data_IF_135599095389
#
_entry.id   IF_135599095389
#
_cell.length_a   1.000
_cell.length_b   1.000
_cell.length_c   1.000
_cell.angle_alpha   90.00
_cell.angle_beta   90.00
_cell.angle_gamma   90.00
#
_symmetry.space_group_name_H-M   'P 1'
#
loop_
_entity.id
_entity.type
_entity.pdbx_description
1 polymer ?
#
# COMPACT_ATOMS: atom_id res chain seq x y z
N UNK A 1 25.71 -13.91 5.37
CA UNK A 1 24.26 -14.32 5.38
C UNK A 1 23.58 -14.28 3.71
N UNK A 2 24.09 -13.47 3.17
CA UNK A 2 23.57 -14.19 1.34
C UNK A 2 23.79 -14.99 0.78
N UNK A 3 24.84 -15.92 1.08
CA UNK A 3 25.63 -17.19 0.18
C UNK A 3 24.18 -17.85 0.20
N UNK A 4 23.59 -18.66 1.35
CA UNK A 4 22.25 -19.71 0.67
C UNK A 4 20.96 -19.62 -0.02
N UNK A 5 21.09 -17.84 -0.19
CA UNK A 5 19.79 -17.48 -0.96
C UNK A 5 20.41 -17.57 -2.51
N UNK A 6 21.78 -17.38 -3.14
CA UNK A 6 21.84 -17.24 -4.19
C UNK A 6 22.17 -18.24 -4.48
N UNK A 7 22.26 -19.68 -3.94
CA UNK A 7 22.25 -20.66 -4.63
C UNK A 7 20.83 -21.53 -4.69
N UNK A 8 19.56 -20.84 -4.12
CA UNK A 8 18.31 -21.70 -4.41
C UNK A 8 17.72 -20.98 -4.65
N UNK A 9 18.07 -19.79 -5.60
CA UNK A 9 17.35 -19.09 -6.41
C UNK A 9 17.82 -19.38 -8.46
N UNK A 10 18.41 -20.42 -8.66
CA UNK A 10 18.82 -20.93 -9.53
C UNK A 10 17.67 -22.12 -10.21
N UNK A 11 17.31 -22.81 -9.42
CA UNK A 11 16.73 -24.05 -9.30
C UNK A 11 15.09 -23.89 -8.83
N UNK A 12 14.27 -22.80 -8.37
CA UNK A 12 12.85 -22.62 -7.82
C UNK A 12 12.21 -23.86 -8.07
N UNK A 13 12.20 -25.00 -7.47
CA UNK A 13 11.02 -25.79 -7.36
C UNK A 13 9.94 -25.81 -6.61
N UNK A 14 8.88 -26.44 -6.74
CA UNK A 14 7.94 -25.84 -5.43
C UNK A 14 7.75 -26.34 -4.25
N UNK A 15 8.91 -27.18 -4.06
CA UNK A 15 9.67 -27.65 -2.60
C UNK A 15 10.54 -27.00 -2.53
N UNK A 16 10.84 -26.28 -2.93
CA UNK A 16 11.62 -24.54 -1.99
C UNK A 16 11.00 -23.67 -1.47
N UNK A 17 9.70 -23.37 -1.45
CA UNK A 17 8.94 -22.73 -0.95
C UNK A 17 9.19 -22.32 0.52
N UNK A 18 9.56 -23.65 1.44
CA UNK A 18 9.52 -23.91 2.81
C UNK A 18 10.96 -23.22 3.20
N UNK A 19 11.82 -23.23 2.59
CA UNK A 19 13.18 -22.55 2.50
C UNK A 19 13.14 -21.12 2.50
N UNK A 20 12.28 -20.56 0.96
CA UNK A 20 12.61 -19.17 0.34
C UNK A 20 11.93 -18.13 1.11
N UNK A 21 10.45 -18.56 1.95
CA UNK A 21 9.66 -17.55 2.61
C UNK A 21 10.26 -17.80 3.99
N UNK A 22 10.73 -18.21 4.87
CA UNK A 22 11.64 -17.70 5.82
C UNK A 22 12.83 -16.77 5.58
N UNK A 23 13.91 -17.26 4.86
CA UNK A 23 14.61 -16.56 4.07
C UNK A 23 14.21 -15.19 4.04
N UNK A 24 13.02 -14.67 2.99
CA UNK A 24 12.61 -13.80 2.24
C UNK A 24 12.28 -12.74 3.69
N UNK A 25 11.29 -13.64 4.79
CA UNK A 25 10.96 -13.03 5.70
C UNK A 25 11.89 -12.18 6.70
N UNK A 26 13.33 -13.23 6.86
CA UNK A 26 14.42 -12.47 7.52
C UNK A 26 15.09 -11.46 6.94
N UNK A 27 15.00 -11.69 5.27
CA UNK A 27 16.07 -10.09 5.53
C UNK A 27 14.85 -9.36 5.36
N UNK A 28 13.56 -9.40 5.32
CA UNK A 28 12.77 -8.23 5.69
C UNK A 28 12.22 -7.28 7.21
N UNK A 29 12.44 -8.41 8.37
CA UNK A 29 13.17 -8.10 9.23
C UNK A 29 14.20 -7.70 9.54
N UNK A 30 15.28 -8.31 9.45
CA UNK A 30 16.64 -7.56 9.21
C UNK A 30 16.69 -6.18 8.72
N UNK A 31 16.36 -5.65 8.03
CA UNK A 31 15.92 -4.36 7.53
C UNK A 31 15.28 -3.64 8.36
N UNK A 32 14.14 -3.57 8.85
CA UNK A 32 13.26 -2.98 9.89
C UNK A 32 14.27 -3.11 11.25
N UNK A 33 14.96 -4.04 11.71
CA UNK A 33 15.40 -4.13 13.29
C UNK A 33 17.06 -3.25 13.07
N UNK A 34 17.26 -2.87 12.33
CA UNK A 34 18.65 -2.46 12.18
C UNK A 34 19.06 -1.00 12.15
N UNK A 35 19.94 -0.61 12.92
CA UNK A 35 20.32 0.95 12.86
C UNK A 35 20.31 1.75 11.23
N UNK A 36 19.99 3.09 11.25
CA UNK A 36 20.09 3.49 10.14
C UNK A 36 20.85 3.10 9.05
N UNK A 37 22.46 3.20 9.81
CA UNK A 37 23.72 3.10 9.12
C UNK A 37 24.07 1.57 8.53
N UNK A 38 23.62 0.91 9.45
CA UNK A 38 23.52 -0.62 8.66
C UNK A 38 22.66 -0.83 7.64
N UNK A 39 21.16 -0.74 7.91
CA UNK A 39 20.27 -0.37 7.17
C UNK A 39 20.58 -0.36 5.48
N UNK A 40 21.50 1.04 5.46
CA UNK A 40 21.36 1.55 4.34
C UNK A 40 22.60 0.75 3.81
N UNK A 41 23.95 -0.12 4.14
CA UNK A 41 24.25 -1.06 3.94
C UNK A 41 23.87 -2.28 3.07
N UNK A 42 22.72 -2.77 4.36
CA UNK A 42 22.07 -3.85 3.88
C UNK A 42 21.15 -3.60 2.62
N UNK A 43 20.40 -2.97 2.62
CA UNK A 43 19.86 -2.26 1.02
C UNK A 43 20.86 -2.33 0.03
N UNK A 44 22.23 -1.64 -0.23
CA UNK A 44 22.58 -2.05 -0.94
C UNK A 44 23.53 -3.40 -1.67
N UNK A 45 23.96 -3.97 -0.50
CA UNK A 45 23.56 -5.47 -0.75
C UNK A 45 23.00 -6.25 -1.22
N UNK A 46 21.46 -5.77 -0.79
CA UNK A 46 20.37 -6.36 -1.09
C UNK A 46 20.03 -6.38 -2.44
N UNK A 47 20.22 -4.59 -3.06
CA UNK A 47 20.23 -4.15 -4.35
C UNK A 47 21.64 -4.61 -5.38
N UNK A 48 22.68 -4.78 -4.63
CA UNK A 48 23.65 -5.00 -5.83
C UNK A 48 23.32 -7.04 -6.30
N UNK A 49 22.26 -7.58 -5.27
CA UNK A 49 22.55 -9.25 -5.39
C UNK A 49 21.23 -9.33 -6.84
N UNK A 50 21.87 -9.77 -7.89
CA UNK A 50 20.98 -10.07 -9.01
C UNK A 50 20.21 -11.49 -8.78
N UNK A 51 20.65 -12.81 -7.72
CA UNK A 51 19.86 -13.45 -7.82
C UNK A 51 18.99 -13.25 -6.73
N UNK A 52 18.72 -12.33 -6.07
CA UNK A 52 17.81 -11.90 -5.26
C UNK A 52 16.68 -11.31 -6.08
N UNK A 53 17.17 -10.50 -6.81
CA UNK A 53 15.79 -9.49 -7.59
C UNK A 53 15.54 -10.10 -8.58
N UNK A 54 16.10 -11.16 -9.25
CA UNK A 54 15.43 -12.43 -10.40
C UNK A 54 14.12 -13.02 -9.43
N UNK A 55 14.71 -13.35 -8.62
CA UNK A 55 13.65 -14.34 -7.31
C UNK A 55 11.72 -13.19 -6.87
N UNK A 56 12.78 -12.00 -6.67
CA UNK A 56 11.69 -11.40 -6.11
C UNK A 56 10.76 -10.69 -7.54
N UNK A 57 11.14 -10.89 -9.19
CA UNK A 57 10.66 -10.30 -10.07
C UNK A 57 9.60 -12.02 -10.51
N UNK A 58 9.71 -13.54 -10.30
CA UNK A 58 9.23 -14.13 -10.48
C UNK A 58 8.13 -14.05 -9.03
N UNK A 59 8.46 -13.83 -7.78
CA UNK A 59 7.33 -13.79 -7.12
C UNK A 59 6.15 -12.90 -7.51
N UNK A 60 7.03 -11.71 -8.03
CA UNK A 60 5.96 -10.49 -8.44
C UNK A 60 5.06 -11.00 -9.74
N UNK A 61 5.63 -11.70 -10.63
CA UNK A 61 5.02 -12.19 -11.94
C UNK A 61 4.03 -13.76 -11.45
N UNK A 62 4.57 -14.48 -10.38
CA UNK A 62 3.61 -15.72 -9.83
C UNK A 62 1.87 -15.36 -8.80
N UNK A 63 1.98 -13.78 -8.68
CA UNK A 63 0.88 -13.24 -8.23
C UNK A 63 -0.69 -13.32 -8.59
N UNK A 64 -0.12 -13.69 -10.29
CA UNK A 64 -1.32 -13.29 -11.31
C UNK A 64 -2.20 -14.65 -11.41
N UNK A 65 -1.54 -15.51 -11.29
CA UNK A 65 -1.24 -16.94 -12.37
C UNK A 65 -2.83 -17.53 -11.00
N UNK A 66 -2.53 -17.35 -10.03
CA UNK A 66 -3.20 -17.53 -8.94
C UNK A 66 -5.01 -17.43 -9.22
N UNK A 67 -5.70 -18.79 -9.49
CA UNK A 67 -7.21 -18.78 -9.29
C UNK A 67 -6.96 -20.39 -9.35
N UNK A 68 -7.21 -20.98 -8.01
CA UNK A 68 -8.86 -21.92 -8.10
C UNK A 68 -9.28 -21.67 -6.79
N UNK A 69 -10.75 -21.40 -6.91
CA UNK A 69 -11.72 -20.73 -6.19
C UNK A 69 -12.18 -21.69 -4.79
N UNK A 70 -11.28 -22.99 -4.71
CA UNK A 70 -11.51 -23.83 -4.02
C UNK A 70 -10.78 -24.62 -3.19
N UNK A 71 -10.33 -23.42 -1.96
CA UNK A 71 -9.54 -23.97 -0.91
C UNK A 71 -10.20 -23.26 0.29
N UNK A 72 -9.72 -23.52 1.23
CA UNK A 72 -10.29 -23.10 2.71
C UNK A 72 -9.70 -21.88 3.03
N UNK A 73 -10.28 -20.88 3.54
CA UNK A 73 -8.99 -19.37 4.45
C UNK A 73 -8.16 -19.75 5.14
N UNK A 74 -7.05 -20.79 5.58
CA UNK A 74 -6.35 -20.68 5.64
C UNK A 74 -4.51 -20.37 4.28
N UNK A 75 -3.96 -19.50 4.95
CA UNK A 75 -2.62 -19.04 3.90
C UNK A 75 -1.68 -20.01 3.65
N UNK A 76 -2.15 -20.40 2.14
CA UNK A 76 -0.81 -21.67 2.06
C UNK A 76 0.48 -20.82 2.33
N UNK A 77 1.32 -21.79 1.90
CA UNK A 77 3.08 -21.36 1.71
C UNK A 77 3.29 -21.01 0.87
N UNK A 78 2.60 -21.45 -0.36
CA UNK A 78 2.87 -20.05 -1.50
C UNK A 78 2.42 -18.23 -0.91
N UNK A 79 1.09 -18.23 -0.84
CA UNK A 79 0.61 -17.39 -0.20
C UNK A 79 1.33 -16.81 0.55
N UNK A 80 2.17 -17.31 1.86
CA UNK A 80 2.94 -16.96 2.88
C UNK A 80 4.64 -16.48 1.68
N UNK A 81 5.18 -16.99 0.73
CA UNK A 81 6.34 -16.75 -0.19
C UNK A 81 5.67 -15.50 -0.70
N UNK A 82 4.36 -15.18 -1.59
CA UNK A 82 4.18 -13.82 -1.97
C UNK A 82 4.07 -12.74 -1.26
N UNK A 83 3.34 -13.00 0.32
CA UNK A 83 2.92 -11.87 1.30
C UNK A 83 4.55 -11.02 1.45
N UNK A 84 5.79 -12.38 1.66
CA UNK A 84 6.95 -11.79 2.43
C UNK A 84 7.49 -11.07 1.41
N UNK A 85 7.54 -12.01 -0.33
CA UNK A 85 8.37 -11.28 -1.47
C UNK A 85 7.68 -9.60 -1.95
N UNK A 86 6.05 -9.26 -1.95
CA UNK A 86 5.89 -8.07 -1.82
C UNK A 86 6.22 -6.92 -0.66
N UNK A 87 6.07 -7.92 0.73
CA UNK A 87 6.55 -6.82 1.69
C UNK A 87 8.25 -6.12 1.79
N UNK A 88 8.91 -7.35 1.22
CA UNK A 88 10.41 -6.89 1.13
C UNK A 88 10.12 -6.04 -0.50
N UNK A 89 9.94 -5.97 -1.32
CA UNK A 89 9.70 -5.46 -2.52
C UNK A 89 9.90 -4.01 -2.05
N UNK A 90 8.49 -3.86 -0.93
CA UNK A 90 7.91 -2.95 -0.98
C UNK A 90 9.20 -1.99 0.12
N UNK A 91 9.50 -2.76 1.03
CA UNK A 91 11.10 -2.03 2.01
C UNK A 91 11.77 -1.89 0.94
N UNK A 92 12.12 -2.10 0.20
CA UNK A 92 13.89 -2.08 -0.71
C UNK A 92 13.00 -0.67 -1.56
N UNK A 93 11.58 -0.79 -1.90
CA UNK A 93 11.13 0.55 -2.78
C UNK A 93 11.66 2.06 -1.95
N UNK A 94 10.72 1.44 -0.86
CA UNK A 94 11.33 3.00 0.39
C UNK A 94 12.54 3.02 0.87
N UNK A 95 13.46 2.54 1.35
CA UNK A 95 15.03 2.47 1.87
C UNK A 95 15.31 3.08 0.48
N UNK A 96 15.65 2.10 -0.67
CA UNK A 96 16.37 2.59 -2.02
C UNK A 96 16.15 4.25 -2.51
N UNK A 97 15.08 4.55 -2.46
CA UNK A 97 14.57 6.21 -2.40
C UNK A 97 15.34 7.23 -0.97
N UNK A 98 15.24 6.35 0.01
CA UNK A 98 15.48 7.08 0.81
C UNK A 98 17.11 6.88 1.48
N UNK A 99 18.04 6.24 0.87
CA UNK A 99 19.13 6.25 1.17
C UNK A 99 20.02 6.76 -0.11
N UNK A 100 18.81 6.83 -1.34
CA UNK A 100 19.44 7.26 -2.86
C UNK A 100 20.53 6.01 -3.84
N UNK A 101 20.01 5.05 -3.10
CA UNK A 101 20.91 3.52 -3.66
C UNK A 101 21.02 3.15 -4.82
N UNK A 102 22.11 3.10 -5.78
CA UNK A 102 22.04 2.38 -7.05
C UNK A 102 21.80 1.32 -7.26
N UNK A 103 21.15 1.27 -8.22
CA UNK A 103 19.97 -0.08 -8.56
C UNK A 103 20.69 -0.81 -9.56
N UNK A 104 21.16 -2.14 -9.87
CA UNK A 104 21.71 -2.36 -11.21
C UNK A 104 20.73 -3.45 -11.95
N UNK A 105 19.71 -3.58 -11.34
CA UNK A 105 18.64 -4.33 -12.33
C UNK A 105 17.30 -4.24 -11.47
N UNK A 106 16.10 -3.67 -12.49
CA UNK A 106 15.05 -2.95 -12.41
C UNK A 106 14.14 -4.03 -12.32
N UNK A 107 13.39 -4.43 -11.45
CA UNK A 107 12.12 -5.40 -11.23
C UNK A 107 10.93 -4.58 -12.13
N UNK A 108 10.20 -5.24 -13.12
CA UNK A 108 9.00 -4.70 -13.44
C UNK A 108 7.49 -5.42 -13.05
N UNK A 109 6.73 -4.57 -13.16
CA UNK A 109 4.88 -4.69 -12.47
C UNK A 109 4.30 -4.03 -13.60
N UNK A 110 2.84 -4.97 -13.22
CA UNK A 110 2.37 -4.97 -14.30
C UNK A 110 0.97 -3.78 -13.49
N UNK A 111 0.91 -3.12 -13.39
CA UNK A 111 0.09 -1.79 -12.30
C UNK A 111 -1.31 -2.40 -12.47
N UNK A 112 -1.90 -3.12 -13.56
CA UNK A 112 -3.44 -3.03 -13.98
C UNK A 112 -3.60 -4.63 -13.43
N UNK A 113 -2.60 -5.51 -13.09
CA UNK A 113 -3.19 -6.75 -12.76
C UNK A 113 -2.62 -6.37 -11.38
N UNK A 114 -2.06 -5.61 -10.47
CA UNK A 114 -1.93 -5.45 -9.18
C UNK A 114 -3.02 -5.23 -8.71
N UNK A 115 -3.92 -3.95 -9.82
CA UNK A 115 -5.14 -2.82 -9.42
C UNK A 115 -6.58 -4.47 -9.43
N UNK A 116 -5.98 -4.83 -9.99
CA UNK A 116 -7.28 -6.31 -10.49
C UNK A 116 -6.87 -7.00 -9.54
N UNK A 117 -5.87 -7.36 -8.83
CA UNK A 117 -5.43 -8.63 -7.99
C UNK A 117 -6.54 -7.98 -6.49
N UNK A 118 -6.52 -6.22 -5.99
CA UNK A 118 -6.86 -5.81 -5.27
C UNK A 118 -8.68 -5.85 -5.11
N UNK A 119 -9.15 -5.46 -6.64
CA UNK A 119 -10.49 -5.29 -7.31
C UNK A 119 -10.97 -6.96 -6.53
N UNK A 120 -10.37 -8.08 -7.01
CA UNK A 120 -11.01 -9.64 -7.29
C UNK A 120 -10.63 -9.94 -5.96
N UNK A 121 -11.02 -9.65 -4.78
CA UNK A 121 -10.55 -9.50 -3.32
C UNK A 121 -11.27 -10.78 -2.90
N UNK A 122 -11.96 -11.27 -3.41
CA UNK A 122 -13.19 -12.19 -2.70
C UNK A 122 -12.20 -14.07 -3.03
N UNK A 123 -10.85 -13.62 -3.31
CA UNK A 123 -10.48 -15.07 -3.07
C UNK A 123 -8.84 -14.94 -2.86
N UNK A 124 -8.53 -13.62 -2.16
CA UNK A 124 -7.13 -13.47 -1.91
C UNK A 124 -6.84 -13.78 -0.18
N UNK A 125 -6.00 -14.46 0.50
CA UNK A 125 -5.78 -14.15 2.23
C UNK A 125 -5.41 -12.68 2.19
N UNK A 126 -5.94 -12.33 3.32
CA UNK A 126 -6.02 -10.95 4.07
C UNK A 126 -4.35 -10.14 4.15
N UNK A 127 -3.50 -11.49 4.77
CA UNK A 127 -2.28 -10.83 4.42
C UNK A 127 -1.14 -10.30 3.27
N UNK A 128 -2.16 -11.40 1.99
CA UNK A 128 -1.61 -11.03 0.50
C UNK A 128 -2.11 -9.29 0.37
N UNK A 129 -3.39 -9.21 0.84
CA UNK A 129 -4.18 -7.80 0.05
C UNK A 129 -3.13 -6.72 1.01
N UNK A 130 -2.54 -6.72 2.39
CA UNK A 130 -2.05 -5.92 3.36
C UNK A 130 -0.50 -5.92 2.51
N UNK A 131 0.29 -6.93 2.43
CA UNK A 131 1.38 -6.87 1.50
C UNK A 131 1.27 -5.94 0.05
N UNK A 132 0.09 -6.25 -0.15
CA UNK A 132 0.40 -5.38 -1.51
C UNK A 132 -0.18 -4.14 -1.80
N UNK A 133 -0.94 -3.83 -0.76
CA UNK A 133 -1.34 -2.42 -0.18
C UNK A 133 -0.12 -1.63 0.46
N UNK A 134 0.55 -2.15 1.02
CA UNK A 134 2.01 -2.08 1.37
C UNK A 134 2.98 -1.43 0.46
N UNK A 135 2.90 -2.58 -0.91
CA UNK A 135 3.44 -2.17 -1.88
C UNK A 135 3.19 -0.69 -2.95
N UNK A 136 2.19 -0.93 -3.32
CA UNK A 136 1.30 0.31 -3.66
C UNK A 136 1.57 1.70 -3.07
N UNK A 137 1.32 1.62 -1.47
CA UNK A 137 1.63 2.77 -0.96
C UNK A 137 3.49 3.59 -1.07
N UNK A 138 3.88 2.62 -1.19
CA UNK A 138 5.74 2.44 -1.47
C UNK A 138 5.72 3.20 -2.59
N UNK A 139 5.21 2.67 -3.74
CA UNK A 139 5.11 3.20 -5.27
C UNK A 139 4.50 4.49 -5.06
N UNK A 140 3.16 4.81 -4.61
CA UNK A 140 2.26 6.20 -4.60
C UNK A 140 3.39 7.13 -4.01
N UNK A 141 4.02 7.10 -2.51
CA UNK A 141 5.07 8.05 -2.25
C UNK A 141 6.03 8.29 -2.94
N UNK A 142 6.50 7.52 -4.12
CA UNK A 142 7.91 7.77 -4.91
C UNK A 142 7.10 8.42 -6.40
N UNK A 143 5.87 8.99 -6.52
CA UNK A 143 4.98 9.29 -7.57
C UNK A 143 5.41 8.44 -8.56
N UNK A 144 5.68 7.35 -8.40
CA UNK A 144 5.94 5.96 -9.75
C UNK A 144 7.28 6.24 -9.68
N UNK A 145 8.11 7.06 -9.67
CA UNK A 145 9.34 7.54 -10.23
C UNK A 145 10.44 6.25 -9.27
N UNK A 146 10.67 5.41 -9.08
CA UNK A 146 11.85 4.34 -8.75
C UNK A 146 12.60 4.17 -9.91
N UNK A 147 14.00 3.98 -9.91
CA UNK A 147 14.79 3.07 -10.41
C UNK A 147 15.23 1.91 -10.18
N UNK A 148 14.45 1.57 -8.82
CA UNK A 148 14.02 -0.15 -9.05
C UNK A 148 13.17 -0.67 -9.37
N UNK A 149 11.95 0.03 -10.29
CA UNK A 149 10.69 -0.35 -10.78
C UNK A 149 10.63 0.02 -11.65
N UNK A 150 10.00 -0.81 -13.12
CA UNK A 150 9.65 -0.30 -14.16
C UNK A 150 8.28 -0.65 -14.46
N UNK A 151 6.96 0.09 -14.53
CA UNK A 151 5.85 -0.07 -14.63
C UNK A 151 5.26 -0.63 -15.64
N UNK A 152 4.91 -1.69 -16.06
CA UNK A 152 4.77 -2.46 -17.67
C UNK A 152 3.06 -1.81 -17.56
N UNK A 153 2.44 -2.36 -18.18
CA UNK A 153 1.09 -2.28 -18.57
C UNK A 153 0.07 -1.15 -19.04
N UNK A 154 1.15 0.07 -19.36
CA UNK A 154 0.29 1.25 -20.17
C UNK A 154 0.46 0.88 -21.31
N UNK A 155 -1.28 0.65 -22.24
CA UNK A 155 -1.60 0.73 -23.64
C UNK A 155 -0.18 1.43 -24.34
N UNK A 156 0.92 0.83 -24.79
CA UNK A 156 1.29 0.65 -25.83
C UNK A 156 1.35 0.05 -27.25
N UNK A 157 0.29 -0.06 -27.18
CA UNK A 157 -0.70 -0.51 -28.41
C UNK A 157 0.28 0.15 -29.45
N UNK A 158 0.60 -0.23 -30.52
CA UNK A 158 1.52 0.34 -31.31
C UNK A 158 0.29 -0.07 -32.55
N UNK A 159 -1.01 1.09 -32.51
CA UNK A 159 -1.93 1.41 -33.02
C UNK A 159 -1.88 2.58 -33.70
N UNK A 160 -1.44 2.23 -34.85
CA UNK A 160 -1.70 3.76 -36.08
C UNK A 160 -2.95 4.43 -35.92
N UNK A 161 -3.66 4.32 -35.05
CA UNK A 161 -4.88 5.47 -34.56
C UNK A 161 -4.27 6.46 -33.69
N UNK A 162 -3.97 7.29 -33.23
CA UNK A 162 -3.60 8.34 -32.66
C UNK A 162 -4.96 8.17 -31.23
N UNK A 163 -4.91 7.75 -30.24
CA UNK A 163 -6.00 7.96 -29.66
C UNK A 163 -6.15 9.36 -29.11
N UNK A 164 -6.79 10.12 -29.29
CA UNK A 164 -6.61 12.01 -28.25
C UNK A 164 -6.99 11.63 -27.23
N UNK A 165 -5.56 12.07 -26.36
CA UNK A 165 -5.99 12.27 -25.24
C UNK A 165 -7.36 12.47 -24.12
N UNK A 166 -7.53 11.74 -23.85
CA UNK A 166 -9.44 11.82 -23.75
C UNK A 166 -9.33 12.77 -22.23
N UNK A 167 -8.79 12.84 -21.92
CA UNK A 167 -8.56 14.45 -21.23
C UNK A 167 -7.03 14.73 -20.60
N UNK A 168 -7.09 16.06 -20.46
CA UNK A 168 -5.89 16.80 -20.25
C UNK A 168 -5.76 16.13 -18.41
N UNK A 169 -6.81 15.67 -17.68
CA UNK A 169 -6.92 15.32 -16.12
C UNK A 169 -5.83 13.95 -16.46
N UNK A 170 -5.70 13.02 -17.65
CA UNK A 170 -5.44 11.84 -17.58
C UNK A 170 -4.19 11.93 -17.92
N UNK A 171 -3.49 12.85 -18.47
CA UNK A 171 -2.14 13.17 -18.70
C UNK A 171 -0.92 13.64 -17.08
N UNK A 172 -2.28 14.52 -16.69
CA UNK A 172 -1.42 15.02 -15.41
C UNK A 172 -1.13 13.93 -14.52
N UNK A 173 -2.13 13.01 -13.80
CA UNK A 173 -2.21 11.79 -13.36
C UNK A 173 -1.27 10.74 -13.85
N UNK A 174 -0.73 10.75 -14.87
CA UNK A 174 0.62 9.80 -15.10
C UNK A 174 1.70 9.43 -14.08
N UNK A 175 1.46 8.04 -13.85
CA UNK A 175 1.42 6.98 -14.49
C UNK A 175 -0.49 5.84 -14.42
N UNK A 176 -1.28 6.61 -13.53
CA UNK A 176 -2.04 6.25 -12.98
C UNK A 176 -3.60 7.31 -14.05
N UNK A 177 -4.04 6.27 -15.18
CA UNK A 177 -5.48 6.71 -15.61
C UNK A 177 -6.65 7.19 -14.79
N UNK A 178 -7.66 8.12 -14.85
CA UNK A 178 -8.66 8.32 -13.93
C UNK A 178 -9.23 7.22 -13.87
N UNK A 179 -9.71 6.50 -14.57
CA UNK A 179 -10.29 5.55 -14.32
C UNK A 179 -9.30 4.17 -13.47
N UNK A 180 -8.38 4.07 -13.59
CA UNK A 180 -7.77 3.16 -12.23
C UNK A 180 -7.81 4.10 -11.10
N UNK A 181 -7.80 4.92 -10.86
CA UNK A 181 -7.96 5.48 -9.63
C UNK A 181 -9.03 5.72 -9.20
N UNK A 182 -9.89 6.16 -9.98
CA UNK A 182 -11.65 5.11 -9.38
C UNK A 182 -12.12 4.07 -9.15
N UNK A 183 -11.62 3.06 -9.94
CA UNK A 183 -10.80 1.56 -8.79
C UNK A 183 -10.83 0.89 -8.10
N UNK A 184 -9.31 1.76 -8.04
CA UNK A 184 -8.58 1.85 -6.87
C UNK A 184 -9.21 2.29 -5.69
N UNK A 185 -9.70 3.38 -5.30
CA UNK A 185 -10.39 3.99 -4.72
C UNK A 185 -12.01 3.18 -4.23
N UNK A 186 -12.96 2.99 -5.05
CA UNK A 186 -14.05 1.69 -4.73
C UNK A 186 -13.38 0.35 -4.00
N UNK A 187 -12.24 0.14 -5.07
CA UNK A 187 -11.49 -1.28 -4.23
C UNK A 187 -11.14 -1.36 -2.92
N UNK A 188 -10.93 -0.03 -2.28
CA UNK A 188 -10.22 -0.29 -1.39
C UNK A 188 -11.49 0.73 -0.40
N UNK A 189 -12.00 1.12 -0.86
CA UNK A 189 -13.95 1.46 0.25
C UNK A 189 -14.06 -0.27 0.32
N UNK A 190 -14.62 -0.99 -0.38
CA UNK A 190 -15.09 -2.55 -0.40
C UNK A 190 -14.23 -3.35 0.70
N UNK A 191 -12.95 -3.25 0.59
CA UNK A 191 -11.94 -3.78 1.57
C UNK A 191 -12.25 -3.33 2.69
N UNK A 192 -12.47 -2.04 3.36
CA UNK A 192 -12.95 -1.45 4.66
C UNK A 192 -14.43 -1.62 5.19
N UNK A 193 -15.10 -2.80 4.06
CA UNK A 193 -16.28 -3.06 5.05
C UNK A 193 -15.83 -4.39 5.81
N UNK A 194 -15.28 -5.22 5.68
CA UNK A 194 -14.69 -6.34 6.10
C UNK A 194 -14.05 -6.26 7.35
N UNK A 195 -13.91 -5.62 8.27
CA UNK A 195 -13.84 -5.00 9.46
C UNK A 195 -12.30 -5.68 10.16
N UNK A 196 -11.94 -6.16 9.09
CA UNK A 196 -10.15 -6.57 9.77
C UNK A 196 -9.46 -5.75 9.99
N UNK A 197 -8.70 -5.73 11.27
CA UNK A 197 -7.73 -4.65 11.86
C UNK A 197 -6.52 -4.48 11.03
N UNK A 198 -6.02 -5.15 10.26
CA UNK A 198 -5.06 -4.89 9.84
C UNK A 198 -5.17 -4.69 8.60
N UNK A 199 -6.04 -5.07 7.40
CA UNK A 199 -6.53 -4.33 6.58
C UNK A 199 -7.28 -3.28 6.68
N UNK A 200 -7.93 -2.84 7.52
CA UNK A 200 -8.56 -1.34 7.40
C UNK A 200 -7.17 -0.40 7.98
N UNK A 201 -6.23 -0.55 8.51
CA UNK A 201 -5.23 0.00 8.69
C UNK A 201 -4.08 0.29 7.28
N UNK A 202 -4.00 -0.93 6.64
CA UNK A 202 -3.47 -0.75 5.45
C UNK A 202 -4.28 -0.01 4.60
N UNK A 203 -5.48 -0.36 4.38
CA UNK A 203 -6.37 0.74 3.51
C UNK A 203 -6.33 1.73 3.61
N UNK A 204 -6.67 2.24 5.11
CA UNK A 204 -6.77 3.52 5.44
C UNK A 204 -5.09 4.77 4.91
N UNK A 205 -4.18 3.78 5.20
CA UNK A 205 -2.84 4.46 4.89
C UNK A 205 -2.47 4.53 3.52
N UNK A 206 -2.92 3.48 1.99
CA UNK A 206 -3.18 3.49 1.06
C UNK A 206 -3.73 4.80 0.39
N UNK A 207 -5.46 4.92 1.03
CA UNK A 207 -5.84 5.71 1.01
C UNK A 207 -5.32 7.23 1.04
N UNK A 208 -5.05 7.20 1.91
CA UNK A 208 -4.23 8.47 2.61
C UNK A 208 -3.10 8.86 1.61
N UNK A 209 -2.22 8.05 1.21
CA UNK A 209 -1.29 8.12 0.24
C UNK A 209 -1.64 8.70 -1.14
N UNK A 210 -2.77 7.74 -1.52
CA UNK A 210 -3.56 7.83 -2.79
C UNK A 210 -3.83 9.42 -3.00
N UNK A 211 -4.44 10.63 -1.81
CA UNK A 211 -5.23 11.50 -1.85
C UNK A 211 -3.92 12.64 -1.80
N UNK A 212 -2.30 11.97 -1.27
CA UNK A 212 -1.08 13.22 -1.22
C UNK A 212 -0.84 13.01 -2.92
N UNK A 213 -0.97 11.87 -3.02
CA UNK A 213 -0.10 11.56 -4.83
C UNK A 213 -1.24 11.94 -5.30
N UNK A 214 -2.56 12.06 -5.58
CA UNK A 214 -3.32 13.20 -6.43
C UNK A 214 -3.23 14.26 -6.28
N UNK A 215 -3.10 14.56 -5.26
CA UNK A 215 -3.12 16.09 -4.66
C UNK A 215 -1.89 17.13 -5.39
N UNK A 216 -0.56 16.08 -5.42
CA UNK A 216 0.93 16.53 -5.42
C UNK A 216 0.28 16.36 -7.20
N UNK A 217 -0.22 15.82 -8.30
CA UNK A 217 -0.36 15.98 -9.35
C UNK A 217 -1.75 17.23 -9.58
N UNK A 218 -2.45 16.67 -9.20
CA UNK A 218 -3.35 17.47 -9.53
C UNK A 218 -4.65 17.73 -8.34
N UNK A 219 -4.73 19.17 -7.70
CA UNK A 219 -5.35 19.41 -6.63
C UNK A 219 -6.64 19.02 -6.85
N UNK A 220 -7.16 19.68 -7.93
CA UNK A 220 -8.74 19.25 -8.09
C UNK A 220 -9.50 18.16 -8.20
N UNK A 221 -8.72 17.36 -8.45
CA UNK A 221 -8.58 15.68 -8.84
C UNK A 221 -8.91 15.34 -7.41
N UNK A 222 -7.84 15.73 -6.32
CA UNK A 222 -7.80 15.33 -4.95
C UNK A 222 -8.89 15.70 -4.13
N UNK A 223 -9.58 17.46 -4.45
CA UNK A 223 -10.25 17.87 -3.74
C UNK A 223 -11.36 17.10 -3.86
N UNK A 224 -11.67 16.91 -5.35
CA UNK A 224 -13.19 16.47 -5.42
C UNK A 224 -13.15 14.66 -4.80
N UNK A 225 -11.95 14.08 -4.94
CA UNK A 225 -12.07 12.82 -4.51
C UNK A 225 -12.44 12.92 -2.72
N UNK A 226 -11.71 13.62 -2.37
CA UNK A 226 -11.66 14.06 -0.83
C UNK A 226 -13.25 14.32 -0.54
N UNK A 227 -13.67 14.91 -1.30
CA UNK A 227 -15.08 15.60 -1.11
C UNK A 227 -16.07 14.62 -1.66
N UNK A 228 -16.32 13.21 -1.67
CA UNK A 228 -17.21 11.95 -1.92
C UNK A 228 -17.92 11.98 -1.08
N UNK A 229 -19.23 11.74 -1.36
CA UNK A 229 -20.08 11.49 -0.13
C UNK A 229 -20.16 10.33 0.56
N UNK A 230 -19.63 9.37 -0.12
CA UNK A 230 -18.90 7.68 0.20
C UNK A 230 -18.05 7.90 0.88
N UNK A 231 -17.27 9.20 1.17
CA UNK A 231 -16.27 8.80 2.26
C UNK A 231 -16.76 8.82 3.67
N UNK A 232 -17.91 9.63 4.05
CA UNK A 232 -18.79 9.63 5.27
C UNK A 232 -19.29 8.22 5.51
N UNK A 233 -19.42 7.72 4.37
CA UNK A 233 -19.99 6.40 4.87
C UNK A 233 -19.09 5.30 5.20
N UNK A 234 -18.07 5.56 4.59
CA UNK A 234 -16.29 4.99 5.15
C UNK A 234 -16.75 5.21 6.44
N UNK A 235 -16.61 6.60 7.00
CA UNK A 235 -16.43 7.35 8.46
C UNK A 235 -17.56 6.35 9.16
N UNK A 236 -18.68 6.05 8.78
CA UNK A 236 -19.70 5.44 9.32
C UNK A 236 -19.58 4.13 9.64
N UNK A 237 -18.83 3.55 9.17
CA UNK A 237 -18.33 2.24 8.36
C UNK A 237 -17.18 1.78 9.55
N UNK A 238 -16.34 2.51 9.79
CA UNK A 238 -15.39 2.45 10.69
C UNK A 238 -15.98 2.22 12.35
N UNK A 239 -16.78 3.67 12.40
CA UNK A 239 -17.65 3.88 13.81
C UNK A 239 -18.38 2.79 13.85
N UNK A 240 -19.10 2.16 13.43
CA UNK A 240 -19.93 0.42 13.46
C UNK A 240 -19.36 -0.33 13.99
N UNK A 241 -17.94 -0.53 13.90
CA UNK A 241 -17.13 -1.71 14.42
C UNK A 241 -17.21 -2.23 15.79
N UNK A 242 -17.80 -1.92 16.63
CA UNK A 242 -17.61 -2.36 17.67
C UNK A 242 -17.75 -1.31 19.07
N UNK A 243 -16.62 -0.81 19.38
CA UNK A 243 -16.68 0.35 19.78
C UNK A 243 -16.58 1.67 19.39
N UNK A 244 -17.96 2.39 19.23
CA UNK A 244 -18.04 3.63 19.14
C UNK A 244 -16.80 5.25 19.21
N UNK A 245 -16.00 4.77 19.29
CA UNK A 245 -15.28 5.73 20.09
C UNK A 245 -14.05 6.38 18.67
N UNK A 246 -14.05 7.99 18.44
CA UNK A 246 -13.52 8.54 17.39
C UNK A 246 -11.96 8.36 17.82
N UNK A 247 -11.84 7.62 18.86
CA UNK A 247 -9.92 7.41 18.70
C UNK A 247 -9.80 6.28 18.19
N UNK A 248 -9.69 6.13 17.71
CA UNK A 248 -9.80 4.45 16.67
C UNK A 248 -8.42 4.93 15.76
N UNK A 249 -7.42 4.59 15.46
CA UNK A 249 -5.97 5.28 14.94
C UNK A 249 -6.53 5.46 12.92
N UNK A 250 -7.22 4.38 13.13
CA UNK A 250 -7.71 4.78 11.78
C UNK A 250 -9.09 5.75 10.96
N UNK A 251 -9.56 6.05 12.17
CA UNK A 251 -10.72 6.97 12.20
C UNK A 251 -10.18 8.22 12.13
N UNK A 252 -9.17 8.81 13.12
CA UNK A 252 -8.63 9.70 13.40
C UNK A 252 -7.75 10.17 11.95
N UNK A 253 -7.14 9.17 12.13
CA UNK A 253 -6.25 9.12 10.08
C UNK A 253 -7.00 9.57 8.82
N UNK A 254 -8.41 9.17 9.03
CA UNK A 254 -9.37 9.43 8.04
C UNK A 254 -10.21 11.03 8.11
N UNK A 255 -10.23 11.30 9.28
CA UNK A 255 -10.64 12.64 9.73
C UNK A 255 -9.80 13.71 9.61
N UNK A 256 -8.19 13.24 9.59
CA UNK A 256 -7.16 14.11 9.54
C UNK A 256 -7.32 14.24 7.90
N UNK A 257 -7.29 13.63 6.91
CA UNK A 257 -7.04 13.51 5.66
C UNK A 257 -8.63 14.72 5.07
N UNK A 258 -9.52 14.31 5.84
CA UNK A 258 -10.68 15.32 5.41
C UNK A 258 -10.42 16.74 5.56
N UNK A 259 -10.23 16.87 7.12
CA UNK A 259 -10.28 18.30 8.14
C UNK A 259 -8.65 18.84 6.26
N UNK A 260 -7.82 18.19 6.46
CA UNK A 260 -6.06 18.74 5.59
C UNK A 260 -6.70 19.07 3.96
N UNK A 261 -7.68 18.06 3.58
CA UNK A 261 -8.28 18.70 2.48
C UNK A 261 -9.58 19.60 2.17
N UNK A 262 -10.07 20.24 3.36
CA UNK A 262 -10.84 21.12 3.47
C UNK A 262 -12.67 20.42 3.11
N UNK A 263 -12.79 19.29 3.28
CA UNK A 263 -13.69 18.15 3.09
C UNK A 263 -15.05 18.92 3.96
N UNK A 264 -15.64 19.87 4.09
CA UNK A 264 -16.54 20.35 4.68
C UNK A 264 -17.70 19.81 4.82
N UNK A 265 -17.80 19.25 3.63
CA UNK A 265 -19.40 18.39 3.74
C UNK A 265 -19.62 16.84 4.12
N UNK A 266 -18.31 16.46 4.94
CA UNK A 266 -17.64 14.93 4.90
C UNK A 266 -17.87 15.09 6.34
N UNK A 267 -17.24 16.16 6.97
CA UNK A 267 -16.83 15.83 8.68
C UNK A 267 -17.54 17.73 8.83
N UNK A 268 -18.72 17.29 10.29
CA UNK A 268 -19.00 18.46 10.58
C UNK A 268 -18.60 18.99 11.83
N UNK A 269 -18.91 20.05 12.40
CA UNK A 269 -18.12 20.84 13.30
C UNK A 269 -18.36 19.99 14.46
N UNK A 270 -19.33 19.31 14.54
CA UNK A 270 -20.29 18.28 15.79
C UNK A 270 -18.80 17.08 16.30
N UNK A 271 -18.31 16.97 14.98
CA UNK A 271 -17.49 15.36 14.85
C UNK A 271 -16.05 16.14 15.63
N UNK A 272 -16.02 17.10 14.91
CA UNK A 272 -14.35 17.48 15.46
C UNK A 272 -14.21 17.89 16.60
N UNK A 273 -15.73 18.40 17.56
CA UNK A 273 -15.91 18.43 19.00
C UNK A 273 -15.61 17.42 19.69
N UNK A 274 -16.44 16.39 18.85
CA UNK A 274 -16.42 15.36 19.90
C UNK A 274 -15.26 14.74 19.77
N UNK A 275 -14.66 14.74 19.17
CA UNK A 275 -13.16 13.79 18.98
C UNK A 275 -11.97 14.96 19.61
N UNK A 276 -12.64 15.86 19.97
CA UNK A 276 -11.81 16.92 20.70
C UNK A 276 -11.84 16.90 22.54
N UNK A 277 -13.11 16.23 22.61
CA UNK A 277 -13.69 16.16 23.78
C UNK A 277 -13.46 14.53 24.25
N UNK A 278 -13.46 13.61 23.82
CA UNK A 278 -13.25 12.12 23.95
C UNK A 278 -11.40 12.38 24.04
N UNK A 279 -10.79 12.95 23.40
CA UNK A 279 -9.49 13.35 23.40
C UNK A 279 -9.31 13.79 25.22
N UNK A 280 -9.77 14.89 25.48
CA UNK A 280 -9.85 15.59 26.87
C UNK A 280 -9.80 14.26 28.03
N UNK A 281 -11.05 13.49 27.77
CA UNK A 281 -11.61 12.56 28.87
C UNK A 281 -10.33 11.75 28.78
N UNK A 282 -9.86 11.27 27.26
CA UNK A 282 -9.22 9.97 27.59
C UNK A 282 -7.76 10.12 28.34
N UNK A 283 -7.33 9.16 29.18
CA UNK A 283 -5.65 9.39 29.64
C UNK A 283 -4.95 8.53 28.52
N UNK A 284 -4.23 10.34 28.26
CA UNK A 284 -3.39 10.04 26.88
C UNK A 284 -2.08 9.00 27.23
N UNK A 285 -1.71 8.84 28.67
CA UNK A 285 -0.81 8.28 28.97
C UNK A 285 -0.90 6.68 28.79
N UNK A 286 -2.28 6.41 29.11
CA UNK A 286 -2.76 4.82 28.49
C UNK A 286 -2.86 4.70 27.27
N UNK A 287 -2.99 5.42 25.78
CA UNK A 287 -3.61 5.56 24.15
C UNK A 287 -2.17 4.67 23.60
N UNK A 288 -2.66 3.69 23.38
CA UNK A 288 -1.72 3.07 21.98
C UNK A 288 -1.16 4.03 21.56
N UNK A 289 0.17 3.76 21.17
CA UNK A 289 1.10 4.91 20.20
C UNK A 289 0.38 4.97 19.21
N UNK A 290 -0.19 4.16 18.67
CA UNK A 290 -0.52 4.32 17.15
C UNK A 290 -1.42 5.35 17.26
N UNK A 291 -2.58 5.34 18.16
CA UNK A 291 -4.09 6.23 18.57
C UNK A 291 -3.14 7.60 18.90
N UNK A 292 -2.24 7.38 19.65
CA UNK A 292 -1.69 8.68 20.15
C UNK A 292 -1.08 9.86 19.22
N UNK A 293 -0.18 8.93 18.28
CA UNK A 293 0.30 9.57 16.96
C UNK A 293 -0.84 10.03 15.70
N UNK A 294 -1.78 9.27 15.90
CA UNK A 294 -3.09 9.70 15.05
C UNK A 294 -3.34 11.02 15.42
N UNK A 295 -3.99 11.17 16.81
CA UNK A 295 -4.73 12.02 17.73
C UNK A 295 -3.47 13.30 17.50
N UNK A 296 -2.19 13.34 17.62
CA UNK A 296 -1.82 14.60 17.52
C UNK A 296 -1.23 14.81 15.90
N UNK A 297 -1.43 14.06 14.93
CA UNK A 297 -1.66 14.29 13.77
C UNK A 297 -2.69 15.07 13.33
N UNK A 298 -4.33 15.07 14.14
CA UNK A 298 -5.34 15.35 14.27
C UNK A 298 -5.73 16.78 14.70
N UNK A 299 -4.89 16.68 15.96
CA UNK A 299 -4.84 18.08 16.76
C UNK A 299 -4.11 19.13 15.94
N UNK A 300 -2.92 18.59 15.62
CA UNK A 300 -2.23 19.64 14.16
C UNK A 300 -2.47 20.40 13.29
N UNK A 301 -4.03 19.58 12.62
CA UNK A 301 -5.02 20.18 11.79
C UNK A 301 -6.08 20.82 12.09
N UNK A 302 -6.31 20.82 12.84
CA UNK A 302 -7.95 21.44 13.20
C UNK A 302 -7.21 22.81 14.33
#
# INVERSE_FOLDING_TARGET
LCFPVSNLCGKCRPKDTDLLQPSLNFLYWSLHQTTPCSQQRAVAVLLSNMSLLELLQKVLECTWLWSPPSRPAYLSSEDALLCSGWLLVASLLLYQHRYNTEVHQTLSVDLTEVLNAVIFRNKKPVLLLVSIMQFLKAVLRQNFSSSLLVIVGQNTAPSAIQPQPSSLQDTALHPLAMQQVFSLLVSLQNLLVHKDFLLSQAVVACLETLVEYLYGKNRDVALHVASQPWNRFLLFTLLSGGQKSFLQPEVLRLMTLFVRYQSSNIISQKEISQIVQEAAEANLAELPEATSCALHLFLCQV
#
